data_IF_235676908022
#
_entry.id   IF_235676908022
#
_cell.length_a   1.000
_cell.length_b   1.000
_cell.length_c   1.000
_cell.angle_alpha   90.00
_cell.angle_beta   90.00
_cell.angle_gamma   90.00
#
_symmetry.space_group_name_H-M   'P 1'
#
loop_
_entity.id
_entity.type
_entity.pdbx_description
1 polymer ?
2 non-polymer ?
3 water ?
#
# COMPACT_ATOMS: atom_id res chain seq x y z
N UNK A 1 -18.24 -20.82 1.66
CA UNK A 1 -17.95 -19.77 2.67
C UNK A 1 -18.45 -18.40 2.16
N UNK A 2 -19.45 -17.87 2.84
CA UNK A 2 -20.07 -16.59 2.48
C UNK A 2 -19.03 -15.47 2.39
N UNK A 3 -18.09 -15.49 3.33
CA UNK A 3 -17.06 -14.47 3.39
C UNK A 3 -16.13 -14.61 2.19
N UNK A 4 -15.79 -15.85 1.83
CA UNK A 4 -14.91 -16.07 0.70
C UNK A 4 -15.61 -15.64 -0.58
N UNK A 5 -16.93 -15.83 -0.63
CA UNK A 5 -17.69 -15.44 -1.80
C UNK A 5 -17.64 -13.93 -2.01
N UNK A 6 -17.67 -13.16 -0.93
CA UNK A 6 -17.57 -11.71 -1.01
C UNK A 6 -16.27 -11.28 -1.68
N UNK A 7 -15.21 -12.05 -1.47
CA UNK A 7 -13.93 -11.73 -2.11
C UNK A 7 -13.94 -12.22 -3.56
N UNK A 8 -14.34 -13.47 -3.77
CA UNK A 8 -14.24 -14.07 -5.09
C UNK A 8 -15.06 -13.26 -6.10
N UNK A 9 -16.22 -12.79 -5.68
CA UNK A 9 -17.12 -12.09 -6.60
C UNK A 9 -16.59 -10.71 -7.00
N UNK A 10 -15.53 -10.26 -6.33
CA UNK A 10 -14.94 -8.96 -6.60
C UNK A 10 -13.55 -9.09 -7.26
N UNK A 11 -13.20 -10.30 -7.69
CA UNK A 11 -12.05 -10.48 -8.56
C UNK A 11 -12.52 -10.37 -9.99
N UNK A 12 -11.88 -9.50 -10.76
CA UNK A 12 -12.23 -9.25 -12.14
C UNK A 12 -11.11 -9.82 -13.02
N UNK A 13 -11.47 -10.60 -14.02
CA UNK A 13 -10.47 -11.28 -14.85
C UNK A 13 -10.44 -10.71 -16.26
N UNK A 14 -9.27 -10.24 -16.68
CA UNK A 14 -9.07 -9.61 -17.99
C UNK A 14 -8.24 -10.51 -18.88
N UNK A 15 -8.79 -10.98 -19.99
CA UNK A 15 -8.01 -11.81 -20.90
C UNK A 15 -7.00 -10.99 -21.67
N UNK A 16 -5.89 -11.61 -22.04
CA UNK A 16 -4.90 -11.01 -22.93
C UNK A 16 -4.22 -9.77 -22.36
N UNK A 17 -4.02 -9.75 -21.05
CA UNK A 17 -3.28 -8.67 -20.38
C UNK A 17 -2.29 -9.28 -19.39
N UNK A 18 -1.01 -8.91 -19.46
CA UNK A 18 -0.51 -7.91 -20.40
C UNK A 18 -0.14 -8.44 -21.79
N UNK A 19 -0.23 -9.74 -21.99
CA UNK A 19 0.17 -10.37 -23.24
C UNK A 19 -0.92 -11.32 -23.68
N UNK A 20 -0.99 -11.60 -24.99
CA UNK A 20 -2.02 -12.53 -25.45
C UNK A 20 -1.93 -13.89 -24.78
N UNK A 21 -3.07 -14.38 -24.31
CA UNK A 21 -3.20 -15.74 -23.80
C UNK A 21 -3.25 -15.82 -22.28
N UNK A 22 -2.80 -14.77 -21.62
CA UNK A 22 -2.76 -14.74 -20.16
C UNK A 22 -3.96 -13.98 -19.63
N UNK A 23 -4.45 -14.42 -18.48
CA UNK A 23 -5.60 -13.80 -17.89
C UNK A 23 -5.15 -13.07 -16.64
N UNK A 24 -5.38 -11.76 -16.59
CA UNK A 24 -4.94 -10.95 -15.47
C UNK A 24 -6.03 -10.94 -14.42
N UNK A 25 -5.71 -11.29 -13.18
CA UNK A 25 -6.70 -11.21 -12.11
C UNK A 25 -6.59 -9.89 -11.37
N UNK A 26 -7.64 -9.08 -11.47
CA UNK A 26 -7.63 -7.72 -10.93
C UNK A 26 -8.32 -7.74 -9.57
N UNK A 27 -7.57 -7.45 -8.53
CA UNK A 27 -8.10 -7.40 -7.16
C UNK A 27 -8.65 -6.02 -6.78
N UNK A 28 -8.57 -5.04 -7.68
CA UNK A 28 -9.02 -3.68 -7.36
C UNK A 28 -10.42 -3.61 -6.79
N UNK A 29 -11.39 -4.37 -7.34
CA UNK A 29 -12.76 -4.25 -6.81
C UNK A 29 -12.91 -4.74 -5.36
N UNK A 30 -12.00 -5.60 -4.92
CA UNK A 30 -11.96 -6.02 -3.51
C UNK A 30 -11.70 -4.81 -2.61
N UNK A 31 -10.79 -3.95 -3.04
CA UNK A 31 -10.50 -2.74 -2.25
C UNK A 31 -11.65 -1.73 -2.27
N UNK A 32 -12.36 -1.68 -3.40
CA UNK A 32 -13.42 -0.69 -3.59
C UNK A 32 -14.68 -1.03 -2.79
N UNK A 33 -14.86 -2.31 -2.46
CA UNK A 33 -16.02 -2.74 -1.70
C UNK A 33 -15.58 -3.01 -0.26
N UNK A 34 -15.97 -2.15 0.68
CA UNK A 34 -15.39 -2.31 2.02
C UNK A 34 -15.71 -3.65 2.67
N UNK A 35 -16.88 -4.21 2.36
CA UNK A 35 -17.21 -5.53 2.87
C UNK A 35 -16.28 -6.62 2.33
N UNK A 36 -15.89 -6.51 1.08
CA UNK A 36 -15.03 -7.48 0.45
C UNK A 36 -13.63 -7.40 1.03
N UNK A 37 -13.12 -6.17 1.19
CA UNK A 37 -11.80 -5.99 1.76
C UNK A 37 -11.75 -6.54 3.18
N UNK A 38 -12.76 -6.24 3.99
CA UNK A 38 -12.82 -6.71 5.37
C UNK A 38 -12.87 -8.24 5.43
N UNK A 39 -13.60 -8.84 4.50
CA UNK A 39 -13.68 -10.30 4.43
C UNK A 39 -12.30 -10.91 4.13
N UNK A 40 -11.61 -10.34 3.15
CA UNK A 40 -10.29 -10.83 2.76
C UNK A 40 -9.31 -10.78 3.95
N UNK A 41 -9.27 -9.64 4.64
CA UNK A 41 -8.37 -9.49 5.76
C UNK A 41 -8.75 -10.47 6.87
N UNK A 42 -10.06 -10.60 7.11
CA UNK A 42 -10.54 -11.50 8.15
C UNK A 42 -10.18 -12.94 7.89
N UNK A 43 -10.31 -13.37 6.64
CA UNK A 43 -10.01 -14.74 6.28
C UNK A 43 -8.51 -15.02 6.41
N UNK A 44 -7.67 -14.09 5.96
CA UNK A 44 -6.23 -14.27 6.07
C UNK A 44 -5.83 -14.30 7.54
N UNK A 45 -6.36 -13.37 8.32
CA UNK A 45 -6.04 -13.30 9.74
C UNK A 45 -6.44 -14.57 10.48
N UNK A 46 -7.61 -15.10 10.16
CA UNK A 46 -8.09 -16.33 10.84
C UNK A 46 -7.17 -17.50 10.50
N UNK A 47 -6.78 -17.61 9.23
CA UNK A 47 -5.88 -18.66 8.82
C UNK A 47 -4.57 -18.55 9.59
N UNK A 48 -4.02 -17.35 9.65
CA UNK A 48 -2.71 -17.15 10.26
C UNK A 48 -2.72 -17.44 11.76
N UNK A 49 -3.77 -17.00 12.43
CA UNK A 49 -3.90 -17.26 13.86
C UNK A 49 -4.11 -18.75 14.13
N UNK A 50 -4.89 -19.40 13.27
CA UNK A 50 -5.17 -20.84 13.46
C UNK A 50 -3.94 -21.71 13.18
N UNK A 51 -3.03 -21.20 12.36
CA UNK A 51 -1.86 -21.94 11.96
C UNK A 51 -0.63 -21.65 12.85
N UNK A 52 -0.49 -20.40 13.28
CA UNK A 52 0.73 -19.97 13.96
C UNK A 52 0.53 -19.47 15.37
N UNK A 53 -0.72 -19.28 15.80
CA UNK A 53 -1.02 -18.79 17.13
C UNK A 53 -0.28 -17.50 17.38
N UNK A 54 0.51 -17.46 18.45
CA UNK A 54 1.24 -16.25 18.83
C UNK A 54 2.67 -16.20 18.32
N UNK A 55 3.00 -17.06 17.37
CA UNK A 55 4.38 -17.17 16.86
C UNK A 55 4.77 -16.04 15.90
N UNK A 56 3.81 -15.35 15.30
CA UNK A 56 4.16 -14.30 14.36
C UNK A 56 4.59 -13.01 15.06
N UNK A 57 5.73 -12.44 14.66
CA UNK A 57 6.19 -11.19 15.23
C UNK A 57 5.78 -9.99 14.36
N UNK A 58 5.89 -10.14 13.04
CA UNK A 58 5.60 -9.08 12.06
C UNK A 58 5.01 -9.68 10.79
N UNK A 59 4.22 -8.86 10.13
CA UNK A 59 3.85 -9.05 8.73
C UNK A 59 4.82 -8.26 7.88
N UNK A 60 5.27 -8.88 6.79
CA UNK A 60 6.10 -8.19 5.80
C UNK A 60 5.28 -8.02 4.55
N UNK A 61 5.04 -6.76 4.19
CA UNK A 61 4.25 -6.45 3.01
C UNK A 61 5.15 -6.22 1.81
N UNK A 62 4.79 -6.79 0.66
CA UNK A 62 5.55 -6.58 -0.57
C UNK A 62 5.05 -5.40 -1.41
N UNK A 63 5.98 -4.53 -1.78
CA UNK A 63 5.72 -3.46 -2.75
C UNK A 63 5.24 -4.05 -4.07
N UNK A 64 4.14 -3.55 -4.66
CA UNK A 64 3.32 -2.48 -4.09
C UNK A 64 1.94 -2.97 -3.65
N UNK A 65 1.44 -4.05 -4.26
CA UNK A 65 0.07 -4.46 -3.93
C UNK A 65 0.00 -5.21 -2.60
N UNK A 66 1.14 -5.71 -2.11
CA UNK A 66 1.20 -6.22 -0.76
C UNK A 66 0.96 -5.14 0.29
N UNK A 67 1.32 -3.91 -0.06
CA UNK A 67 1.18 -2.76 0.83
C UNK A 67 -0.30 -2.50 1.09
N UNK A 68 -1.18 -2.93 0.19
CA UNK A 68 -2.61 -2.72 0.36
C UNK A 68 -3.20 -3.59 1.46
N UNK A 69 -2.61 -4.76 1.65
CA UNK A 69 -3.13 -5.75 2.59
C UNK A 69 -2.29 -5.88 3.84
N UNK A 70 -0.99 -5.67 3.73
CA UNK A 70 -0.09 -5.90 4.87
C UNK A 70 -0.48 -5.17 6.14
N UNK A 71 -0.61 -3.84 6.07
CA UNK A 71 -0.95 -3.09 7.27
C UNK A 71 -2.28 -3.46 7.91
N UNK A 72 -3.32 -3.68 7.12
CA UNK A 72 -4.61 -4.06 7.67
C UNK A 72 -4.54 -5.43 8.30
N UNK A 73 -3.82 -6.34 7.64
CA UNK A 73 -3.65 -7.69 8.15
C UNK A 73 -2.90 -7.62 9.47
N UNK A 74 -1.79 -6.88 9.48
CA UNK A 74 -1.01 -6.69 10.70
C UNK A 74 -1.86 -6.13 11.84
N UNK A 75 -2.62 -5.08 11.54
CA UNK A 75 -3.50 -4.47 12.55
C UNK A 75 -4.49 -5.47 13.11
N UNK A 76 -5.10 -6.29 12.24
CA UNK A 76 -6.06 -7.31 12.69
C UNK A 76 -5.42 -8.32 13.63
N UNK A 77 -4.11 -8.54 13.47
CA UNK A 77 -3.37 -9.50 14.30
C UNK A 77 -2.70 -8.85 15.53
N UNK A 78 -2.77 -7.53 15.60
CA UNK A 78 -2.17 -6.77 16.69
C UNK A 78 -0.66 -6.60 16.50
N UNK A 79 -0.22 -6.69 15.26
CA UNK A 79 1.20 -6.72 14.91
C UNK A 79 1.60 -5.51 14.07
N UNK A 80 2.91 -5.24 14.03
CA UNK A 80 3.44 -4.28 13.09
C UNK A 80 3.69 -4.91 11.73
N UNK A 81 3.95 -4.03 10.76
CA UNK A 81 4.21 -4.41 9.39
C UNK A 81 5.56 -3.83 8.97
N UNK A 82 6.43 -4.66 8.42
CA UNK A 82 7.66 -4.20 7.80
C UNK A 82 7.52 -4.27 6.28
N UNK A 83 8.36 -3.52 5.60
CA UNK A 83 8.16 -3.28 4.17
C UNK A 83 9.31 -3.80 3.37
N UNK A 84 8.99 -4.52 2.30
CA UNK A 84 9.96 -4.88 1.30
C UNK A 84 9.65 -4.14 0.02
N UNK A 85 10.61 -3.33 -0.42
CA UNK A 85 10.38 -2.35 -1.49
C UNK A 85 11.11 -2.72 -2.75
N UNK A 86 10.66 -2.16 -3.87
CA UNK A 86 11.51 -2.10 -5.06
C UNK A 86 12.81 -1.36 -4.74
N UNK A 87 13.94 -1.84 -5.26
CA UNK A 87 15.25 -1.28 -4.92
C UNK A 87 15.38 0.19 -5.32
N UNK A 88 16.09 0.95 -4.50
CA UNK A 88 16.32 2.37 -4.76
C UNK A 88 15.37 3.29 -4.03
N UNK A 89 14.47 2.71 -3.22
CA UNK A 89 13.41 3.47 -2.58
C UNK A 89 13.66 3.71 -1.08
N UNK A 90 14.38 2.80 -0.44
CA UNK A 90 14.61 2.87 1.01
C UNK A 90 15.92 3.56 1.35
N UNK A 91 15.90 4.44 2.36
CA UNK A 91 17.10 5.10 2.87
C UNK A 91 17.80 4.24 3.91
N UNK A 92 19.07 4.54 4.19
CA UNK A 92 19.83 3.83 5.21
C UNK A 92 20.52 2.61 4.64
N UNK A 93 21.15 1.82 5.52
CA UNK A 93 21.73 0.56 5.07
C UNK A 93 20.62 -0.39 4.67
N UNK A 94 20.84 -1.09 3.56
CA UNK A 94 19.86 -2.02 3.03
C UNK A 94 20.54 -3.27 2.48
N UNK A 95 19.75 -4.32 2.30
CA UNK A 95 20.15 -5.46 1.54
C UNK A 95 19.19 -5.53 0.36
N UNK A 96 19.69 -5.98 -0.78
CA UNK A 96 18.86 -6.09 -1.97
C UNK A 96 19.12 -7.42 -2.68
N UNK A 97 18.13 -7.85 -3.46
CA UNK A 97 18.22 -9.08 -4.21
C UNK A 97 17.55 -8.87 -5.55
N UNK A 98 18.13 -9.43 -6.60
CA UNK A 98 17.53 -9.35 -7.92
C UNK A 98 16.93 -10.70 -8.30
N UNK A 99 15.88 -10.68 -9.12
CA UNK A 99 15.16 -11.89 -9.49
C UNK A 99 14.60 -11.73 -10.90
N UNK A 105 14.94 -8.54 -15.28
CA UNK A 105 15.29 -8.55 -13.87
C UNK A 105 14.67 -7.38 -13.10
N UNK A 106 14.49 -7.58 -11.80
CA UNK A 106 14.08 -6.52 -10.89
C UNK A 106 14.83 -6.75 -9.56
N UNK A 107 14.69 -5.82 -8.63
CA UNK A 107 15.38 -5.93 -7.35
C UNK A 107 14.51 -5.47 -6.20
N UNK A 108 14.54 -6.23 -5.11
CA UNK A 108 13.82 -5.89 -3.89
C UNK A 108 14.81 -5.41 -2.86
N UNK A 109 14.31 -4.64 -1.91
CA UNK A 109 15.17 -4.06 -0.88
C UNK A 109 14.48 -4.06 0.47
N UNK A 110 15.28 -4.16 1.53
CA UNK A 110 14.78 -4.03 2.88
C UNK A 110 15.83 -3.33 3.74
N UNK A 111 15.39 -2.51 4.68
CA UNK A 111 16.31 -1.89 5.65
C UNK A 111 16.92 -2.92 6.58
N UNK A 112 18.20 -2.77 6.86
CA UNK A 112 18.92 -3.77 7.64
C UNK A 112 18.34 -3.89 9.05
N UNK A 113 17.77 -2.82 9.57
CA UNK A 113 17.17 -2.87 10.89
C UNK A 113 15.65 -3.11 10.92
N UNK A 114 15.09 -3.62 9.82
CA UNK A 114 13.67 -3.95 9.78
C UNK A 114 13.32 -5.07 10.77
N UNK A 115 14.25 -6.02 10.92
CA UNK A 115 14.04 -7.17 11.78
C UNK A 115 15.34 -7.53 12.46
N UNK A 116 15.24 -8.12 13.63
CA UNK A 116 16.40 -8.65 14.36
C UNK A 116 16.49 -10.15 14.13
N UNK A 117 17.70 -10.72 14.29
CA UNK A 117 17.79 -12.16 14.13
C UNK A 117 16.84 -12.92 15.06
N UNK A 118 16.20 -13.95 14.52
CA UNK A 118 15.28 -14.77 15.28
C UNK A 118 13.82 -14.35 15.21
N UNK A 119 13.54 -13.14 14.72
CA UNK A 119 12.15 -12.72 14.58
C UNK A 119 11.45 -13.46 13.45
N UNK A 120 10.14 -13.69 13.62
CA UNK A 120 9.39 -14.57 12.76
C UNK A 120 8.37 -13.73 12.02
N UNK A 121 8.30 -13.92 10.70
CA UNK A 121 7.51 -13.06 9.84
C UNK A 121 6.61 -13.90 8.93
N UNK A 122 5.48 -13.32 8.53
CA UNK A 122 4.66 -13.81 7.44
C UNK A 122 4.67 -12.77 6.33
N UNK A 123 4.94 -13.22 5.11
CA UNK A 123 5.04 -12.33 3.95
C UNK A 123 3.68 -12.35 3.24
N UNK A 124 3.19 -11.16 2.87
CA UNK A 124 1.93 -11.03 2.14
C UNK A 124 2.09 -10.26 0.85
N UNK A 125 1.46 -10.78 -0.19
CA UNK A 125 1.32 -10.04 -1.46
C UNK A 125 -0.11 -10.30 -1.95
N UNK A 126 -0.52 -9.60 -2.99
CA UNK A 126 -1.86 -9.81 -3.51
C UNK A 126 -2.02 -11.14 -4.25
N UNK A 127 -1.00 -11.57 -4.97
CA UNK A 127 -1.12 -12.67 -5.90
C UNK A 127 0.20 -13.34 -6.11
N UNK A 128 0.16 -14.67 -6.09
CA UNK A 128 1.33 -15.51 -6.38
C UNK A 128 1.16 -16.07 -7.79
N UNK A 129 2.14 -15.78 -8.65
CA UNK A 129 2.16 -16.30 -10.02
C UNK A 129 3.34 -17.27 -10.12
N UNK A 130 4.47 -16.83 -10.69
CA UNK A 130 5.63 -17.72 -10.75
C UNK A 130 6.29 -17.96 -9.40
N UNK A 131 6.04 -17.05 -8.45
CA UNK A 131 6.67 -17.12 -7.15
C UNK A 131 8.04 -16.43 -7.10
N UNK A 132 8.47 -15.85 -8.20
CA UNK A 132 9.76 -15.15 -8.20
C UNK A 132 9.85 -14.06 -7.15
N UNK A 133 8.81 -13.23 -7.07
CA UNK A 133 8.80 -12.07 -6.20
C UNK A 133 8.84 -12.53 -4.74
N UNK A 134 7.96 -13.45 -4.39
CA UNK A 134 7.89 -13.93 -3.02
C UNK A 134 9.16 -14.67 -2.62
N UNK A 135 9.74 -15.39 -3.56
CA UNK A 135 10.96 -16.10 -3.30
C UNK A 135 12.10 -15.14 -2.95
N UNK A 136 12.20 -14.05 -3.72
CA UNK A 136 13.19 -13.01 -3.46
C UNK A 136 13.00 -12.38 -2.08
N UNK A 137 11.74 -12.14 -1.72
CA UNK A 137 11.44 -11.59 -0.41
C UNK A 137 11.92 -12.53 0.69
N UNK A 138 11.63 -13.81 0.55
CA UNK A 138 12.07 -14.80 1.53
C UNK A 138 13.59 -14.81 1.65
N UNK A 139 14.29 -14.74 0.52
CA UNK A 139 15.74 -14.73 0.58
C UNK A 139 16.29 -13.52 1.32
N UNK A 140 15.72 -12.35 1.03
CA UNK A 140 16.09 -11.12 1.73
C UNK A 140 15.88 -11.23 3.22
N UNK A 141 14.72 -11.72 3.61
CA UNK A 141 14.41 -11.85 5.02
C UNK A 141 15.37 -12.81 5.71
N UNK A 142 15.72 -13.89 5.02
CA UNK A 142 16.65 -14.89 5.55
C UNK A 142 18.00 -14.26 5.82
N UNK A 143 18.39 -13.27 5.01
CA UNK A 143 19.67 -12.62 5.21
C UNK A 143 19.71 -11.69 6.43
N UNK A 144 18.55 -11.27 6.93
CA UNK A 144 18.45 -10.61 8.23
C UNK A 144 18.37 -11.63 9.37
N UNK A 145 18.43 -12.91 9.01
CA UNK A 145 18.29 -14.02 9.96
C UNK A 145 16.91 -14.07 10.60
N UNK A 146 15.92 -13.54 9.86
CA UNK A 146 14.53 -13.69 10.22
C UNK A 146 14.05 -15.06 9.76
N UNK A 147 13.03 -15.58 10.43
CA UNK A 147 12.40 -16.83 10.04
C UNK A 147 11.09 -16.53 9.32
N UNK A 148 10.95 -16.97 8.07
CA UNK A 148 9.71 -16.79 7.36
C UNK A 148 8.79 -17.97 7.67
N UNK A 149 7.72 -17.71 8.41
CA UNK A 149 6.79 -18.78 8.80
C UNK A 149 5.89 -19.25 7.66
N UNK A 150 5.54 -18.33 6.75
CA UNK A 150 4.56 -18.63 5.73
C UNK A 150 4.53 -17.42 4.80
N UNK A 151 4.18 -17.67 3.55
CA UNK A 151 3.80 -16.61 2.61
C UNK A 151 2.32 -16.77 2.29
N UNK A 152 1.61 -15.67 2.15
CA UNK A 152 0.18 -15.71 1.87
C UNK A 152 -0.20 -14.72 0.79
N UNK A 153 -1.27 -15.03 0.07
CA UNK A 153 -1.78 -14.10 -0.94
C UNK A 153 -3.30 -14.24 -1.02
N UNK A 154 -3.96 -13.30 -1.68
CA UNK A 154 -5.36 -13.46 -1.99
C UNK A 154 -5.54 -14.50 -3.10
N UNK A 155 -4.68 -14.45 -4.10
CA UNK A 155 -4.84 -15.25 -5.30
C UNK A 155 -3.57 -16.02 -5.62
N UNK A 156 -3.76 -17.24 -6.09
CA UNK A 156 -2.68 -18.12 -6.55
C UNK A 156 -3.02 -18.66 -7.93
N UNK A 157 -2.07 -18.57 -8.86
CA UNK A 157 -2.24 -19.08 -10.23
C UNK A 157 -1.54 -20.45 -10.27
N UNK A 158 -2.31 -21.50 -10.07
CA UNK A 158 -1.72 -22.78 -9.69
C UNK A 158 -0.93 -23.47 -10.81
N UNK A 159 -1.23 -23.16 -12.07
CA UNK A 159 -0.52 -23.81 -13.15
C UNK A 159 0.91 -23.29 -13.27
N UNK A 160 1.21 -22.19 -12.58
CA UNK A 160 2.57 -21.64 -12.62
C UNK A 160 3.46 -22.19 -11.51
N UNK A 161 2.89 -23.01 -10.62
CA UNK A 161 3.66 -23.77 -9.66
C UNK A 161 4.55 -22.88 -8.80
N UNK A 162 4.05 -21.70 -8.45
CA UNK A 162 4.76 -20.85 -7.49
C UNK A 162 4.94 -21.47 -6.12
N UNK A 163 3.97 -22.27 -5.69
CA UNK A 163 4.00 -22.92 -4.38
C UNK A 163 5.25 -23.78 -4.25
N UNK A 164 5.57 -24.48 -5.34
CA UNK A 164 6.71 -25.38 -5.36
C UNK A 164 8.02 -24.59 -5.28
N UNK A 165 8.01 -23.41 -5.88
CA UNK A 165 9.16 -22.53 -5.84
C UNK A 165 9.47 -22.07 -4.40
N UNK A 166 8.42 -21.82 -3.63
CA UNK A 166 8.58 -21.38 -2.24
C UNK A 166 8.96 -22.49 -1.26
N UNK A 167 8.52 -23.71 -1.53
CA UNK A 167 8.84 -24.84 -0.66
C UNK A 167 10.32 -24.78 -0.32
N UNK A 168 10.68 -24.96 0.95
CA UNK A 168 9.79 -25.55 1.96
C UNK A 168 9.03 -24.54 2.84
N UNK A 169 9.11 -23.26 2.50
CA UNK A 169 8.27 -22.27 3.17
C UNK A 169 6.81 -22.52 2.80
N UNK A 170 5.93 -22.64 3.79
CA UNK A 170 4.52 -22.90 3.51
C UNK A 170 3.85 -21.71 2.80
N UNK A 171 2.80 -22.00 2.06
CA UNK A 171 2.07 -20.98 1.30
C UNK A 171 0.57 -21.21 1.43
N UNK A 172 -0.18 -20.12 1.52
CA UNK A 172 -1.62 -20.19 1.59
C UNK A 172 -2.22 -19.07 0.75
N UNK A 173 -3.26 -19.38 -0.02
CA UNK A 173 -4.01 -18.37 -0.78
C UNK A 173 -5.49 -18.53 -0.50
N UNK A 174 -6.22 -17.43 -0.57
CA UNK A 174 -7.67 -17.49 -0.44
C UNK A 174 -8.32 -18.19 -1.62
N UNK A 175 -7.86 -17.86 -2.83
CA UNK A 175 -8.48 -18.30 -4.07
C UNK A 175 -7.42 -18.80 -5.03
N UNK A 176 -7.78 -19.83 -5.79
CA UNK A 176 -6.89 -20.43 -6.78
C UNK A 176 -7.52 -20.42 -8.18
N UNK A 177 -6.72 -20.05 -9.17
CA UNK A 177 -7.13 -20.13 -10.58
C UNK A 177 -6.05 -20.88 -11.33
N UNK A 178 -6.41 -21.61 -12.38
CA UNK A 178 -5.33 -22.26 -13.14
C UNK A 178 -4.29 -21.18 -13.49
N UNK B 1 -0.44 16.33 22.47
CA UNK B 1 -1.40 15.32 21.95
C UNK B 1 -0.69 13.97 21.87
N UNK B 2 -1.01 13.07 22.80
CA UNK B 2 -0.27 11.83 22.88
C UNK B 2 -0.37 10.99 21.60
N UNK B 3 -1.53 11.01 20.93
CA UNK B 3 -1.69 10.23 19.69
C UNK B 3 -0.78 10.78 18.61
N UNK B 4 -0.72 12.10 18.48
CA UNK B 4 0.15 12.68 17.48
C UNK B 4 1.61 12.39 17.82
N UNK B 5 1.94 12.40 19.10
CA UNK B 5 3.28 12.07 19.54
C UNK B 5 3.69 10.65 19.16
N UNK B 6 2.74 9.72 19.21
CA UNK B 6 3.00 8.33 18.81
C UNK B 6 3.44 8.24 17.34
N UNK B 7 2.95 9.14 16.52
CA UNK B 7 3.31 9.16 15.10
C UNK B 7 4.64 9.88 14.92
N UNK B 8 4.75 11.07 15.51
CA UNK B 8 5.95 11.88 15.36
C UNK B 8 7.23 11.16 15.81
N UNK B 9 7.13 10.40 16.89
CA UNK B 9 8.31 9.71 17.42
C UNK B 9 8.75 8.55 16.54
N UNK B 10 7.96 8.22 15.52
CA UNK B 10 8.25 7.11 14.62
C UNK B 10 8.52 7.59 13.19
N UNK B 11 8.75 8.87 13.03
CA UNK B 11 9.34 9.34 11.79
C UNK B 11 10.84 9.37 11.93
N UNK B 12 11.51 8.69 11.02
CA UNK B 12 12.98 8.65 10.97
C UNK B 12 13.47 9.53 9.84
N UNK B 13 14.52 10.29 10.12
CA UNK B 13 15.07 11.26 9.16
C UNK B 13 16.42 10.78 8.65
N UNK B 14 16.59 10.81 7.33
CA UNK B 14 17.85 10.44 6.68
C UNK B 14 18.43 11.61 5.88
N UNK B 15 19.43 12.30 6.44
CA UNK B 15 20.06 13.40 5.68
C UNK B 15 20.74 12.92 4.38
N UNK B 16 20.66 13.75 3.37
CA UNK B 16 21.40 13.54 2.13
C UNK B 16 20.95 12.28 1.38
N UNK B 17 19.67 11.95 1.51
CA UNK B 17 19.01 10.91 0.70
C UNK B 17 17.72 11.51 0.13
N UNK B 18 17.53 11.40 -1.20
CA UNK B 18 18.42 10.67 -2.08
C UNK B 18 19.57 11.52 -2.63
N UNK B 19 19.57 12.82 -2.35
CA UNK B 19 20.61 13.70 -2.79
C UNK B 19 21.12 14.56 -1.65
N UNK B 20 22.35 15.07 -1.77
CA UNK B 20 22.92 15.88 -0.71
C UNK B 20 22.09 17.14 -0.46
N UNK B 21 21.87 17.47 0.81
CA UNK B 21 21.25 18.74 1.21
C UNK B 21 19.82 18.62 1.70
N UNK B 22 19.15 17.55 1.31
CA UNK B 22 17.79 17.30 1.72
C UNK B 22 17.75 16.34 2.89
N UNK B 23 16.55 16.11 3.40
CA UNK B 23 16.37 15.15 4.48
C UNK B 23 15.14 14.32 4.16
N UNK B 24 15.35 13.03 3.96
CA UNK B 24 14.28 12.10 3.66
C UNK B 24 13.56 11.78 4.96
N UNK B 25 12.24 11.93 4.97
CA UNK B 25 11.45 11.55 6.15
C UNK B 25 10.83 10.17 5.93
N UNK B 26 11.24 9.21 6.75
CA UNK B 26 10.89 7.79 6.57
C UNK B 26 9.76 7.46 7.51
N UNK B 27 8.60 7.10 6.97
CA UNK B 27 7.43 6.72 7.80
C UNK B 27 7.43 5.24 8.13
N UNK B 28 8.43 4.49 7.68
CA UNK B 28 8.43 3.04 7.92
C UNK B 28 8.21 2.65 9.39
N UNK B 29 8.85 3.35 10.34
CA UNK B 29 8.63 2.95 11.74
C UNK B 29 7.19 3.11 12.23
N UNK B 30 6.41 3.97 11.59
CA UNK B 30 4.99 4.11 11.94
C UNK B 30 4.28 2.81 11.63
N UNK B 31 4.66 2.14 10.54
CA UNK B 31 4.00 0.90 10.16
C UNK B 31 4.42 -0.25 11.06
N UNK B 32 5.64 -0.19 11.55
CA UNK B 32 6.17 -1.29 12.35
C UNK B 32 5.63 -1.30 13.79
N UNK B 33 5.15 -0.16 14.26
CA UNK B 33 4.61 -0.04 15.60
C UNK B 33 3.10 0.06 15.49
N UNK B 34 2.38 -1.01 15.85
CA UNK B 34 0.95 -1.00 15.60
C UNK B 34 0.18 0.14 16.29
N UNK B 35 0.64 0.60 17.45
CA UNK B 35 -0.02 1.73 18.10
C UNK B 35 0.17 3.02 17.33
N UNK B 36 1.35 3.20 16.74
CA UNK B 36 1.64 4.35 15.92
C UNK B 36 0.75 4.37 14.68
N UNK B 37 0.68 3.24 13.99
CA UNK B 37 -0.13 3.14 12.78
C UNK B 37 -1.59 3.43 13.09
N UNK B 38 -2.09 2.82 14.16
CA UNK B 38 -3.47 3.05 14.59
C UNK B 38 -3.73 4.51 14.92
N UNK B 39 -2.75 5.17 15.52
CA UNK B 39 -2.87 6.59 15.84
C UNK B 39 -2.94 7.43 14.57
N UNK B 40 -2.09 7.13 13.61
CA UNK B 40 -2.07 7.88 12.35
C UNK B 40 -3.43 7.77 11.64
N UNK B 41 -3.94 6.54 11.52
CA UNK B 41 -5.21 6.34 10.84
C UNK B 41 -6.33 7.03 11.60
N UNK B 42 -6.29 6.96 12.93
CA UNK B 42 -7.34 7.57 13.71
C UNK B 42 -7.36 9.07 13.60
N UNK B 43 -6.18 9.69 13.64
CA UNK B 43 -6.07 11.12 13.53
C UNK B 43 -6.57 11.58 12.15
N UNK B 44 -6.24 10.83 11.09
CA UNK B 44 -6.71 11.23 9.76
C UNK B 44 -8.21 11.08 9.66
N UNK B 45 -8.72 9.95 10.13
CA UNK B 45 -10.15 9.69 10.06
C UNK B 45 -10.96 10.73 10.85
N UNK B 46 -10.49 11.07 12.04
CA UNK B 46 -11.18 12.05 12.87
C UNK B 46 -11.25 13.40 12.15
N UNK B 47 -10.12 13.82 11.57
CA UNK B 47 -10.12 15.05 10.82
C UNK B 47 -11.12 15.02 9.66
N UNK B 48 -11.14 13.91 8.92
CA UNK B 48 -11.98 13.84 7.74
C UNK B 48 -13.47 13.84 8.10
N UNK B 49 -13.80 13.15 9.19
CA UNK B 49 -15.18 13.15 9.66
C UNK B 49 -15.58 14.52 10.15
N UNK B 50 -14.65 15.21 10.82
CA UNK B 50 -14.96 16.53 11.36
C UNK B 50 -15.09 17.60 10.27
N UNK B 51 -14.54 17.33 9.10
CA UNK B 51 -14.47 18.30 8.02
C UNK B 51 -15.50 18.02 6.91
N UNK B 52 -15.87 16.75 6.71
CA UNK B 52 -16.72 16.37 5.58
C UNK B 52 -17.94 15.58 5.99
N UNK B 53 -18.08 15.30 7.28
CA UNK B 53 -19.20 14.50 7.73
C UNK B 53 -19.33 13.23 6.90
N UNK B 54 -20.52 13.01 6.36
CA UNK B 54 -20.78 11.78 5.60
C UNK B 54 -20.61 11.90 4.09
N UNK B 55 -19.97 12.97 3.63
CA UNK B 55 -19.97 13.27 2.19
C UNK B 55 -18.89 12.53 1.39
N UNK B 56 -17.97 11.83 2.05
CA UNK B 56 -16.91 11.17 1.30
C UNK B 56 -17.44 9.84 0.76
N UNK B 57 -17.29 9.62 -0.54
CA UNK B 57 -17.68 8.34 -1.15
C UNK B 57 -16.54 7.31 -1.10
N UNK B 58 -15.33 7.74 -1.42
CA UNK B 58 -14.18 6.85 -1.55
C UNK B 58 -12.90 7.55 -1.11
N UNK B 59 -11.97 6.76 -0.59
CA UNK B 59 -10.57 7.17 -0.46
C UNK B 59 -9.81 6.74 -1.72
N UNK B 60 -8.93 7.61 -2.23
CA UNK B 60 -8.03 7.23 -3.30
C UNK B 60 -6.65 7.17 -2.73
N UNK B 61 -6.04 6.00 -2.82
CA UNK B 61 -4.69 5.81 -2.34
C UNK B 61 -3.69 5.90 -3.48
N UNK B 62 -2.56 6.57 -3.22
CA UNK B 62 -1.53 6.75 -4.25
C UNK B 62 -0.40 5.71 -4.15
N UNK B 63 -0.10 5.07 -5.28
CA UNK B 63 1.02 4.12 -5.42
C UNK B 63 2.33 4.85 -5.12
N UNK B 64 3.20 4.34 -4.24
CA UNK B 64 3.02 3.08 -3.54
C UNK B 64 2.76 3.26 -2.04
N UNK B 65 3.31 4.32 -1.45
CA UNK B 65 3.20 4.42 0.03
C UNK B 65 1.84 4.91 0.51
N UNK B 66 1.05 5.50 -0.38
CA UNK B 66 -0.32 5.79 -0.05
C UNK B 66 -1.18 4.54 0.11
N UNK B 67 -0.80 3.48 -0.61
CA UNK B 67 -1.42 2.18 -0.49
C UNK B 67 -1.34 1.66 0.95
N UNK B 68 -0.33 2.10 1.69
CA UNK B 68 -0.18 1.67 3.07
C UNK B 68 -1.23 2.23 4.01
N UNK B 69 -1.74 3.39 3.67
CA UNK B 69 -2.69 4.09 4.53
C UNK B 69 -4.10 4.07 3.98
N UNK B 70 -4.24 4.04 2.66
CA UNK B 70 -5.55 4.19 2.03
C UNK B 70 -6.58 3.18 2.49
N UNK B 71 -6.28 1.88 2.36
CA UNK B 71 -7.29 0.92 2.77
C UNK B 71 -7.65 0.96 4.25
N UNK B 72 -6.68 1.15 5.14
CA UNK B 72 -7.00 1.24 6.56
C UNK B 72 -7.82 2.48 6.85
N UNK B 73 -7.51 3.58 6.18
CA UNK B 73 -8.28 4.80 6.38
C UNK B 73 -9.69 4.64 5.86
N UNK B 74 -9.81 4.10 4.65
CA UNK B 74 -11.10 3.75 4.09
C UNK B 74 -11.93 2.86 5.04
N UNK B 75 -11.31 1.80 5.54
CA UNK B 75 -11.99 0.88 6.44
C UNK B 75 -12.47 1.60 7.72
N UNK B 76 -11.63 2.47 8.27
CA UNK B 76 -12.01 3.22 9.47
C UNK B 76 -13.23 4.10 9.23
N UNK B 77 -13.36 4.58 7.99
CA UNK B 77 -14.47 5.42 7.59
C UNK B 77 -15.67 4.66 7.00
N UNK B 78 -15.54 3.35 6.84
CA UNK B 78 -16.60 2.53 6.27
C UNK B 78 -16.72 2.66 4.76
N UNK B 79 -15.61 3.01 4.12
CA UNK B 79 -15.59 3.32 2.68
C UNK B 79 -14.71 2.35 1.92
N UNK B 80 -14.92 2.29 0.61
CA UNK B 80 -13.96 1.65 -0.27
C UNK B 80 -12.80 2.56 -0.62
N UNK B 81 -11.77 1.95 -1.19
CA UNK B 81 -10.56 2.63 -1.59
C UNK B 81 -10.35 2.35 -3.09
N UNK B 82 -10.14 3.42 -3.85
CA UNK B 82 -9.73 3.28 -5.24
C UNK B 82 -8.25 3.58 -5.35
N UNK B 83 -7.63 3.03 -6.41
CA UNK B 83 -6.20 3.05 -6.56
C UNK B 83 -5.77 3.93 -7.70
N UNK B 84 -4.76 4.76 -7.46
CA UNK B 84 -4.07 5.48 -8.53
C UNK B 84 -2.66 4.90 -8.60
N UNK B 85 -2.31 4.32 -9.74
CA UNK B 85 -1.10 3.52 -9.87
C UNK B 85 -0.09 4.17 -10.77
N UNK B 86 1.17 3.80 -10.61
CA UNK B 86 2.16 4.11 -11.64
C UNK B 86 1.71 3.52 -12.97
N UNK B 87 1.92 4.28 -14.06
CA UNK B 87 1.45 3.85 -15.36
C UNK B 87 2.00 2.49 -15.79
N UNK B 88 1.14 1.70 -16.42
CA UNK B 88 1.55 0.42 -17.01
C UNK B 88 1.07 -0.82 -16.27
N UNK B 89 0.39 -0.63 -15.15
CA UNK B 89 0.08 -1.75 -14.25
C UNK B 89 -1.39 -2.15 -14.28
N UNK B 90 -2.24 -1.26 -14.77
CA UNK B 90 -3.68 -1.46 -14.71
C UNK B 90 -4.26 -2.03 -16.01
N UNK B 91 -5.11 -3.06 -15.89
CA UNK B 91 -5.82 -3.57 -17.05
C UNK B 91 -7.04 -2.70 -17.32
N UNK B 92 -7.62 -2.84 -18.50
CA UNK B 92 -8.80 -2.07 -18.88
C UNK B 92 -8.43 -0.68 -19.37
N UNK B 93 -9.41 0.07 -19.81
CA UNK B 93 -9.16 1.41 -20.32
C UNK B 93 -8.71 2.34 -19.20
N UNK B 94 -7.71 3.17 -19.49
CA UNK B 94 -7.14 4.02 -18.47
C UNK B 94 -6.89 5.42 -18.98
N UNK B 95 -6.70 6.31 -18.01
CA UNK B 95 -6.26 7.68 -18.20
C UNK B 95 -4.95 7.84 -17.45
N UNK B 96 -4.05 8.67 -17.93
CA UNK B 96 -2.78 8.87 -17.22
C UNK B 96 -2.36 10.33 -17.24
N UNK B 97 -1.44 10.66 -16.35
CA UNK B 97 -1.01 12.05 -16.17
C UNK B 97 0.45 12.07 -15.74
N UNK B 98 1.24 12.86 -16.44
CA UNK B 98 2.66 13.00 -16.15
C UNK B 98 2.91 14.22 -15.29
N UNK B 99 4.05 14.21 -14.61
CA UNK B 99 4.43 15.29 -13.73
C UNK B 99 5.93 15.13 -13.55
N UNK B 100 6.58 16.19 -13.10
CA UNK B 100 8.01 16.16 -12.87
C UNK B 100 8.31 15.44 -11.57
N UNK B 101 9.18 14.44 -11.67
CA UNK B 101 9.72 13.78 -10.51
C UNK B 101 11.24 13.77 -10.68
N UNK B 102 11.94 14.30 -9.68
CA UNK B 102 13.39 14.44 -9.76
C UNK B 102 13.77 15.20 -11.03
N UNK B 103 14.60 14.59 -11.89
CA UNK B 103 15.09 15.26 -13.09
C UNK B 103 14.28 14.95 -14.34
N UNK B 104 13.40 13.96 -14.24
CA UNK B 104 12.65 13.50 -15.40
C UNK B 104 11.15 13.51 -15.14
N UNK B 105 10.44 12.59 -15.80
CA UNK B 105 8.99 12.58 -15.70
C UNK B 105 8.51 11.23 -15.16
N UNK B 106 7.38 11.27 -14.47
CA UNK B 106 6.70 10.04 -14.03
C UNK B 106 5.24 10.14 -14.45
N UNK B 107 4.56 9.00 -14.55
CA UNK B 107 3.15 9.01 -14.92
C UNK B 107 2.31 8.16 -13.96
N UNK B 108 1.18 8.72 -13.52
CA UNK B 108 0.19 8.01 -12.74
C UNK B 108 -0.98 7.67 -13.63
N UNK B 109 -1.74 6.66 -13.24
CA UNK B 109 -2.80 6.12 -14.09
C UNK B 109 -4.00 5.67 -13.25
N UNK B 110 -5.19 5.77 -13.80
CA UNK B 110 -6.41 5.30 -13.13
C UNK B 110 -7.31 4.63 -14.16
N UNK B 111 -8.05 3.61 -13.76
CA UNK B 111 -9.03 2.99 -14.65
C UNK B 111 -10.16 3.99 -14.93
N UNK B 112 -10.59 4.09 -16.19
CA UNK B 112 -11.66 5.00 -16.57
C UNK B 112 -12.94 4.70 -15.81
N UNK B 113 -13.09 3.47 -15.30
CA UNK B 113 -14.28 3.09 -14.53
C UNK B 113 -14.09 3.13 -13.01
N UNK B 114 -13.05 3.81 -12.53
CA UNK B 114 -12.79 3.78 -11.09
C UNK B 114 -13.87 4.53 -10.30
N UNK B 115 -14.37 5.61 -10.89
CA UNK B 115 -15.34 6.48 -10.25
C UNK B 115 -16.36 6.92 -11.29
N UNK B 116 -17.56 7.25 -10.81
CA UNK B 116 -18.61 7.82 -11.62
C UNK B 116 -18.64 9.33 -11.47
N UNK B 117 -19.07 10.04 -12.51
CA UNK B 117 -19.15 11.49 -12.34
C UNK B 117 -19.91 11.89 -11.08
N UNK B 118 -19.37 12.87 -10.38
CA UNK B 118 -20.00 13.42 -9.20
C UNK B 118 -19.56 12.78 -7.89
N UNK B 119 -18.98 11.59 -7.95
CA UNK B 119 -18.54 10.95 -6.72
C UNK B 119 -17.43 11.73 -6.04
N UNK B 120 -17.40 11.65 -4.71
CA UNK B 120 -16.57 12.55 -3.93
C UNK B 120 -15.48 11.75 -3.25
N UNK B 121 -14.26 12.22 -3.38
CA UNK B 121 -13.09 11.44 -3.02
C UNK B 121 -12.10 12.25 -2.17
N UNK B 122 -11.41 11.57 -1.26
CA UNK B 122 -10.28 12.16 -0.55
C UNK B 122 -9.04 11.38 -0.93
N UNK B 123 -7.99 12.09 -1.31
CA UNK B 123 -6.75 11.45 -1.75
C UNK B 123 -5.78 11.35 -0.59
N UNK B 124 -5.07 10.22 -0.45
CA UNK B 124 -4.11 10.07 0.64
C UNK B 124 -2.77 9.57 0.12
N UNK B 125 -1.69 10.14 0.63
CA UNK B 125 -0.34 9.68 0.36
C UNK B 125 0.42 9.81 1.67
N UNK B 126 1.62 9.25 1.75
CA UNK B 126 2.37 9.32 2.98
C UNK B 126 2.88 10.74 3.26
N UNK B 127 3.32 11.42 2.22
CA UNK B 127 4.05 12.67 2.37
C UNK B 127 3.84 13.56 1.17
N UNK B 128 3.62 14.83 1.46
CA UNK B 128 3.51 15.88 0.44
C UNK B 128 4.81 16.68 0.41
N UNK B 129 5.45 16.72 -0.77
CA UNK B 129 6.69 17.47 -0.96
C UNK B 129 6.40 18.61 -1.93
N UNK B 130 6.79 18.50 -3.20
CA UNK B 130 6.47 19.55 -4.16
C UNK B 130 4.99 19.59 -4.51
N UNK B 131 4.29 18.47 -4.27
CA UNK B 131 2.87 18.40 -4.61
C UNK B 131 2.63 17.87 -6.02
N UNK B 132 3.70 17.52 -6.71
CA UNK B 132 3.56 17.00 -8.08
C UNK B 132 2.72 15.75 -8.17
N UNK B 133 2.99 14.78 -7.29
CA UNK B 133 2.29 13.52 -7.28
C UNK B 133 0.81 13.73 -6.97
N UNK B 134 0.51 14.41 -5.88
CA UNK B 134 -0.85 14.63 -5.51
C UNK B 134 -1.61 15.47 -6.55
N UNK B 135 -0.92 16.41 -7.18
CA UNK B 135 -1.54 17.21 -8.21
C UNK B 135 -1.95 16.35 -9.41
N UNK B 136 -1.08 15.44 -9.81
CA UNK B 136 -1.39 14.50 -10.87
C UNK B 136 -2.60 13.65 -10.51
N UNK B 137 -2.67 13.19 -9.27
CA UNK B 137 -3.81 12.39 -8.84
C UNK B 137 -5.11 13.21 -8.95
N UNK B 138 -5.09 14.45 -8.50
CA UNK B 138 -6.26 15.32 -8.56
C UNK B 138 -6.68 15.56 -10.00
N UNK B 139 -5.72 15.73 -10.90
CA UNK B 139 -6.03 15.91 -12.33
C UNK B 139 -6.77 14.69 -12.89
N UNK B 140 -6.24 13.51 -12.61
CA UNK B 140 -6.88 12.28 -13.07
C UNK B 140 -8.29 12.19 -12.56
N UNK B 141 -8.46 12.42 -11.26
CA UNK B 141 -9.78 12.33 -10.68
C UNK B 141 -10.74 13.36 -11.31
N UNK B 142 -10.23 14.57 -11.57
CA UNK B 142 -11.04 15.60 -12.21
C UNK B 142 -11.45 15.19 -13.63
N UNK B 143 -10.61 14.42 -14.30
CA UNK B 143 -10.93 13.97 -15.64
C UNK B 143 -12.00 12.88 -15.66
N UNK B 144 -12.21 12.23 -14.51
CA UNK B 144 -13.34 11.32 -14.31
C UNK B 144 -14.58 12.05 -13.84
N UNK B 145 -14.44 13.36 -13.67
CA UNK B 145 -15.52 14.21 -13.17
C UNK B 145 -15.85 13.88 -11.72
N UNK B 146 -14.87 13.36 -10.99
CA UNK B 146 -15.04 13.17 -9.56
C UNK B 146 -14.73 14.49 -8.88
N UNK B 147 -15.25 14.67 -7.66
CA UNK B 147 -14.98 15.85 -6.87
C UNK B 147 -13.98 15.50 -5.78
N UNK B 148 -12.80 16.08 -5.84
CA UNK B 148 -11.79 15.88 -4.81
C UNK B 148 -12.06 16.81 -3.64
N UNK B 149 -12.50 16.23 -2.52
CA UNK B 149 -12.84 17.03 -1.35
C UNK B 149 -11.63 17.55 -0.62
N UNK B 150 -10.54 16.78 -0.63
CA UNK B 150 -9.37 17.11 0.15
C UNK B 150 -8.27 16.11 -0.19
N UNK B 151 -7.02 16.54 -0.01
CA UNK B 151 -5.88 15.64 -0.02
C UNK B 151 -5.27 15.63 1.37
N UNK B 152 -4.84 14.47 1.84
CA UNK B 152 -4.24 14.35 3.16
C UNK B 152 -2.96 13.54 3.11
N UNK B 153 -2.06 13.80 4.06
CA UNK B 153 -0.84 13.00 4.20
C UNK B 153 -0.44 12.91 5.67
N UNK B 154 0.52 12.05 5.99
CA UNK B 154 1.07 12.07 7.33
C UNK B 154 2.01 13.26 7.51
N UNK B 155 2.82 13.53 6.48
CA UNK B 155 3.90 14.51 6.57
C UNK B 155 3.82 15.50 5.43
N UNK B 156 4.16 16.75 5.72
CA UNK B 156 4.20 17.81 4.74
C UNK B 156 5.52 18.56 4.89
N UNK B 157 6.23 18.78 3.77
CA UNK B 157 7.49 19.54 3.77
C UNK B 157 7.17 20.96 3.32
N UNK B 158 6.96 21.85 4.29
CA UNK B 158 6.31 23.11 3.99
C UNK B 158 7.11 24.06 3.10
N UNK B 159 8.43 23.97 3.13
CA UNK B 159 9.23 24.89 2.33
C UNK B 159 9.06 24.62 0.84
N UNK B 160 8.48 23.47 0.49
CA UNK B 160 8.33 23.12 -0.90
C UNK B 160 6.99 23.57 -1.49
N UNK B 161 6.12 24.09 -0.64
CA UNK B 161 4.92 24.80 -1.09
C UNK B 161 3.96 23.93 -1.90
N UNK B 162 3.85 22.67 -1.52
CA UNK B 162 2.94 21.76 -2.19
C UNK B 162 1.48 22.10 -1.93
N UNK B 163 1.20 22.72 -0.80
CA UNK B 163 -0.15 23.12 -0.42
C UNK B 163 -0.68 24.15 -1.44
N UNK B 164 0.16 25.13 -1.75
CA UNK B 164 -0.21 26.14 -2.76
C UNK B 164 -0.43 25.50 -4.12
N UNK B 165 0.39 24.52 -4.45
CA UNK B 165 0.25 23.82 -5.72
C UNK B 165 -1.12 23.15 -5.84
N UNK B 166 -1.63 22.62 -4.72
CA UNK B 166 -2.91 21.90 -4.74
C UNK B 166 -4.13 22.83 -4.73
N UNK B 167 -3.97 24.00 -4.15
CA UNK B 167 -5.06 24.97 -4.07
C UNK B 167 -5.74 25.08 -5.43
N UNK B 168 -7.07 25.13 -5.46
CA UNK B 168 -7.88 25.37 -4.27
C UNK B 168 -8.39 24.10 -3.60
N UNK B 169 -7.86 22.94 -3.97
CA UNK B 169 -8.18 21.70 -3.23
C UNK B 169 -7.57 21.77 -1.83
N UNK B 170 -8.39 21.57 -0.77
CA UNK B 170 -7.85 21.66 0.58
C UNK B 170 -6.84 20.56 0.86
N UNK B 171 -5.93 20.84 1.78
CA UNK B 171 -4.89 19.89 2.16
C UNK B 171 -4.76 19.85 3.67
N UNK B 172 -4.49 18.66 4.21
CA UNK B 172 -4.25 18.48 5.64
C UNK B 172 -3.15 17.45 5.86
N UNK B 173 -2.19 17.79 6.73
CA UNK B 173 -1.16 16.85 7.14
C UNK B 173 -1.12 16.73 8.65
N UNK B 174 -0.66 15.57 9.13
CA UNK B 174 -0.51 15.40 10.57
C UNK B 174 0.68 16.18 11.10
N UNK B 175 1.78 16.14 10.36
CA UNK B 175 3.06 16.69 10.80
C UNK B 175 3.67 17.53 9.70
N UNK B 176 4.37 18.59 10.10
CA UNK B 176 5.03 19.48 9.14
C UNK B 176 6.51 19.64 9.48
N UNK B 177 7.38 19.54 8.48
CA UNK B 177 8.78 19.90 8.59
C UNK B 177 9.11 20.96 7.55
N UNK B 178 10.16 21.74 7.75
CA UNK B 178 10.55 22.66 6.67
C UNK B 178 10.80 21.86 5.37
X LIG C 1 5.47 -13.56 -9.60
X LIG C 1 5.50 -14.17 -10.99
X LIG C 1 4.82 -14.52 -8.61
X LIG C 1 6.81 -13.01 -9.18
X LIG C 1 4.51 -12.32 -9.80
X LIG C 1 3.69 -11.90 -8.71
X LIG C 1 3.49 -10.43 -8.75
X LIG C 1 3.27 -9.79 -9.99
X LIG C 1 2.63 -10.05 -7.60
X LIG C 1 3.32 -9.10 -6.79
X LIG C 1 1.51 -9.38 -8.36
X LIG C 1 1.30 -8.11 -7.74
X LIG C 1 1.94 -9.27 -9.84
X LIG C 1 1.05 -10.07 -10.69
X LIG C 1 1.41 -11.11 -11.48
X LIG C 1 0.32 -11.61 -12.12
X LIG C 1 -0.75 -10.86 -11.76
X LIG C 1 -2.14 -10.85 -12.06
X LIG C 1 -2.71 -11.70 -12.82
X LIG C 1 -2.93 -9.92 -11.45
X LIG C 1 -2.41 -9.01 -10.62
X LIG C 1 -1.11 -8.97 -10.30
X LIG C 1 -0.27 -9.88 -10.85
X LIG D 1 6.04 15.27 -4.46
X LIG D 1 5.48 14.70 -5.77
X LIG D 1 4.99 15.87 -3.56
X LIG D 1 7.21 16.23 -4.67
X LIG D 1 6.63 14.00 -3.75
X LIG D 1 5.61 13.20 -3.34
X LIG D 1 6.00 11.80 -3.19
X LIG D 1 7.31 11.33 -3.38
X LIG D 1 5.18 10.85 -2.37
X LIG D 1 4.60 9.82 -3.16
X LIG D 1 6.27 10.37 -1.43
X LIG D 1 6.00 8.99 -1.16
X LIG D 1 7.61 10.62 -2.17
X LIG D 1 8.52 11.44 -1.33
X LIG D 1 9.06 12.64 -1.60
X LIG D 1 9.86 13.06 -0.57
X LIG D 1 9.81 12.10 0.42
X LIG D 1 10.40 11.93 1.71
X LIG D 1 11.14 12.79 2.24
X LIG D 1 10.07 10.79 2.38
X LIG D 1 9.24 9.87 1.84
X LIG D 1 8.67 9.97 0.63
X LIG D 1 8.97 11.11 -0.08
#
# INVERSE_FOLDING_TARGET
>A
DSELQLVEQRIRSFPDFPTPGVVFRDISPVLKDPASFRAAIGLLARHLKATHGGRIDYIAGLDSRGFLFGPSLAQELGLGCVLIRKRGKLPGPTLWASYSLEYGKAELEIQKDALEPGQRVVVVDDLLATGGTMNAACELLGRLQAEVLECVSLVELTSLKGREKLAPVPFFSLLQYE
>B
DSELQLVEQRIRSFPDFPTPGVVFRDISPVLKDPASFRAAIGLLARHLKATHGGRIDYIAGLDSRGFLFGPSLAQELGLGCVLIRKRGKLPGPTLWASYSLEYGKAELEIQKDALEPGQRVVVVDDLLATGGTMNAACELLGRLQAEVLECVSLVELTSLKGREKLAPVPFFSLLQYE
>C hetero
1 IMP P O1P O2P O3P O5' C5' C4' O4' C3' O3' C2' O2' C1' N9 C8 N7 C5 C6 O6 N1 C2 N3 C4
>D hetero
1 IMP P O1P O2P O3P O5' C5' C4' O4' C3' O3' C2' O2' C1' N9 C8 N7 C5 C6 O6 N1 C2 N3 C4
#
